data_IF_921070397696
#
_entry.id   IF_921070397696
#
_cell.length_a   1.000
_cell.length_b   1.000
_cell.length_c   1.000
_cell.angle_alpha   90.00
_cell.angle_beta   90.00
_cell.angle_gamma   90.00
#
_symmetry.space_group_name_H-M   'P 1'
#
loop_
_entity.id
_entity.type
_entity.pdbx_description
1 polymer ?
#
# COMPACT_ATOMS: atom_id res chain seq x y z
N UNK A 1 -1.22 -6.67 -9.95
CA UNK A 1 -1.66 -5.72 -10.82
C UNK A 1 -0.48 -4.49 -10.74
N UNK A 2 -0.14 -3.74 -11.63
CA UNK A 2 0.87 -2.85 -11.18
C UNK A 2 0.50 -1.33 -9.97
N UNK A 3 0.58 -0.85 -8.95
CA UNK A 3 0.27 -0.27 -8.37
C UNK A 3 0.72 0.98 -8.74
N UNK A 4 -0.21 1.91 -9.63
CA UNK A 4 0.13 2.98 -10.07
C UNK A 4 -0.38 4.58 -8.81
N UNK A 5 1.04 4.43 -8.00
CA UNK A 5 0.49 4.97 -6.74
C UNK A 5 -0.11 6.59 -7.09
N UNK A 6 0.26 7.37 -8.49
CA UNK A 6 -0.70 8.54 -8.64
C UNK A 6 -2.40 8.60 -8.83
N UNK A 7 -2.34 7.13 -9.19
CA UNK A 7 -4.16 6.95 -9.52
C UNK A 7 -4.83 7.22 -8.08
N UNK A 8 -4.16 5.75 -7.99
CA UNK A 8 -4.87 6.01 -5.97
C UNK A 8 -4.62 7.48 -5.42
N UNK A 9 -3.43 7.88 -5.55
CA UNK A 9 -3.72 9.37 -4.60
C UNK A 9 -4.39 10.30 -5.10
N UNK A 10 -4.98 10.37 -6.72
CA UNK A 10 -5.62 11.10 -7.26
C UNK A 10 -7.23 10.74 -7.06
N UNK A 11 -7.46 9.25 -6.67
CA UNK A 11 -8.80 8.69 -6.31
C UNK A 11 -9.08 9.68 -4.65
N UNK A 12 -7.98 9.16 -3.91
CA UNK A 12 -8.22 9.65 -2.60
C UNK A 12 -9.03 10.84 -2.54
N UNK A 13 -7.82 12.07 -2.98
CA UNK A 13 -8.48 13.23 -2.99
C UNK A 13 -9.76 13.49 -3.76
N UNK A 14 -10.15 12.73 -4.71
CA UNK A 14 -11.51 13.16 -5.77
C UNK A 14 -12.64 12.73 -4.78
N UNK A 15 -12.15 11.51 -4.04
CA UNK A 15 -13.58 10.53 -3.12
C UNK A 15 -14.05 11.45 -2.36
N UNK A 16 -13.33 12.16 -1.51
CA UNK A 16 -13.20 13.25 -0.62
C UNK A 16 -14.70 14.53 -1.28
N UNK A 17 -14.57 14.79 -2.49
CA UNK A 17 -16.14 15.80 -3.04
C UNK A 17 -17.24 14.69 -2.60
N UNK A 18 -17.37 13.74 -2.40
CA UNK A 18 -18.20 12.70 -2.19
C UNK A 18 -18.86 12.60 -0.68
N UNK A 19 -17.50 12.16 -0.15
CA UNK A 19 -17.34 11.57 1.49
C UNK A 19 -17.64 12.94 2.05
N UNK A 20 -16.90 14.07 1.62
CA UNK A 20 -16.99 15.25 2.71
C UNK A 20 -17.88 16.44 2.64
N UNK A 21 -19.07 16.69 3.17
CA UNK A 21 -20.17 17.81 2.49
C UNK A 21 -19.78 19.16 3.21
N UNK A 22 -18.40 19.73 3.88
CA UNK A 22 -17.52 21.16 3.36
C UNK A 22 -16.50 21.06 2.29
N UNK A 23 -16.43 20.48 1.42
CA UNK A 23 -15.37 19.74 0.62
C UNK A 23 -15.00 21.26 0.14
N UNK A 24 -14.14 21.87 -0.11
CA UNK A 24 -13.88 22.68 -1.22
C UNK A 24 -12.87 22.10 -2.02
N UNK A 25 -12.99 22.42 -2.93
CA UNK A 25 -12.23 21.70 -4.81
C UNK A 25 -10.38 22.46 -4.37
N UNK A 26 -9.65 22.45 -3.86
CA UNK A 26 -7.98 22.62 -4.22
C UNK A 26 -7.01 22.10 -4.08
N UNK A 27 -6.76 21.21 -3.96
CA UNK A 27 -5.75 19.81 -3.63
C UNK A 27 -4.90 20.16 -4.42
N UNK A 28 -3.74 20.56 -3.99
CA UNK A 28 -2.39 20.17 -4.55
C UNK A 28 -0.97 19.02 -4.45
N UNK A 29 -0.69 18.89 -5.13
CA UNK A 29 0.66 17.77 -5.02
C UNK A 29 1.38 17.97 -4.04
N UNK A 30 1.74 17.67 -2.77
CA UNK A 30 3.08 18.10 -2.19
C UNK A 30 3.96 16.50 -1.78
N UNK A 31 5.04 16.69 -0.96
CA UNK A 31 6.00 15.59 -0.44
C UNK A 31 5.67 15.43 0.57
N UNK A 32 5.15 15.76 1.84
CA UNK A 32 4.64 15.79 3.34
C UNK A 32 3.63 17.02 3.95
N UNK A 33 2.43 15.99 3.97
CA UNK A 33 1.95 15.21 3.34
C UNK A 33 1.57 15.11 1.70
N UNK A 34 1.18 13.85 0.75
CA UNK A 34 0.74 13.72 -0.18
C UNK A 34 0.21 14.78 -0.87
N UNK A 35 -0.87 15.42 -0.32
CA UNK A 35 -2.26 16.54 -0.74
C UNK A 35 -2.23 17.70 0.26
N UNK A 36 -2.32 18.85 -0.03
CA UNK A 36 -2.65 19.64 0.72
C UNK A 36 -3.44 20.31 0.00
N UNK A 37 -4.74 20.67 0.91
CA UNK A 37 -5.66 21.57 0.44
C UNK A 37 -5.76 22.67 1.38
N UNK A 38 -4.95 24.15 0.93
CA UNK A 38 -4.90 25.52 1.61
C UNK A 38 -6.24 25.90 1.70
N UNK A 39 -7.31 25.94 1.53
CA UNK A 39 -8.83 26.33 1.71
C UNK A 39 -9.17 25.80 2.75
N UNK A 40 -8.87 24.62 3.41
CA UNK A 40 -9.51 23.81 4.44
C UNK A 40 -8.53 23.73 4.95
N UNK A 41 -7.21 24.46 5.06
CA UNK A 41 -5.86 23.76 5.70
C UNK A 41 -6.29 22.25 6.21
N UNK A 42 -5.96 21.76 5.49
CA UNK A 42 -5.74 19.95 5.46
C UNK A 42 -4.80 19.18 4.66
N UNK A 43 -4.64 18.35 5.04
CA UNK A 43 -3.05 17.54 4.54
C UNK A 43 -3.50 16.05 4.95
N UNK A 44 -3.81 15.25 3.69
CA UNK A 44 -4.06 14.24 2.82
C UNK A 44 -3.01 13.54 2.37
N UNK A 45 -2.44 12.25 3.07
CA UNK A 45 -1.77 11.72 3.27
C UNK A 45 -2.31 10.15 2.68
N UNK A 46 -1.64 9.25 1.43
CA UNK A 46 -2.44 8.27 0.93
C UNK A 46 -1.54 6.88 0.70
N UNK A 47 -1.95 6.22 1.66
CA UNK A 47 -1.06 4.66 1.74
C UNK A 47 -2.03 3.40 1.22
N UNK A 48 -1.15 2.43 1.29
CA UNK A 48 -1.71 1.22 1.03
C UNK A 48 -2.10 0.25 2.13
N UNK A 49 -2.20 -0.43 2.52
CA UNK A 49 -2.72 -1.57 3.66
C UNK A 49 -1.66 -2.62 3.32
N UNK A 50 -0.64 -2.56 3.23
CA UNK A 50 0.51 -3.47 2.92
C UNK A 50 1.24 -4.11 3.69
N UNK A 51 1.96 -5.29 4.20
CA UNK A 51 2.82 -5.28 5.50
C UNK A 51 4.03 -5.44 4.78
N UNK A 52 5.09 -5.19 5.79
CA UNK A 52 6.47 -4.77 5.64
C UNK A 52 7.18 -5.65 4.73
N UNK A 53 6.47 -7.56 4.41
CA UNK A 53 7.00 -8.13 3.72
C UNK A 53 6.30 -7.89 1.85
N UNK A 54 5.12 -7.76 1.94
CA UNK A 54 3.89 -7.78 0.55
C UNK A 54 5.32 -6.58 -0.18
N UNK A 55 5.58 -5.34 0.59
CA UNK A 55 6.92 -4.22 0.32
C UNK A 55 8.27 -5.30 -0.30
N UNK A 56 8.78 -6.00 0.87
CA UNK A 56 9.72 -6.00 0.47
C UNK A 56 9.49 -7.37 -0.65
N UNK A 57 8.52 -8.25 -0.95
CA UNK A 57 7.92 -8.82 -2.20
C UNK A 57 8.20 -8.04 -3.29
N UNK A 58 7.48 -7.36 -3.50
CA UNK A 58 7.18 -6.33 -4.87
C UNK A 58 8.72 -6.23 -5.25
N UNK A 59 9.56 -4.94 -4.29
CA UNK A 59 10.63 -4.57 -4.63
C UNK A 59 11.59 -5.94 -4.95
N UNK A 60 11.65 -7.36 -4.24
CA UNK A 60 12.48 -8.51 -4.65
C UNK A 60 12.22 -8.26 -6.06
N UNK A 61 10.67 -8.68 -6.61
CA UNK A 61 10.55 -8.96 -7.67
C UNK A 61 10.68 -8.04 -9.09
N UNK A 62 10.57 -6.94 -8.26
CA UNK A 62 10.67 -6.00 -9.22
C UNK A 62 12.39 -6.19 -9.85
N UNK A 63 13.01 -6.18 -8.56
CA UNK A 63 14.84 -6.16 -9.55
C UNK A 63 15.13 -7.65 -9.99
N UNK A 64 14.70 -8.63 -9.75
CA UNK A 64 15.13 -9.61 -9.92
C UNK A 64 14.43 -10.51 -11.33
N UNK A 65 13.29 -10.04 -11.36
CA UNK A 65 12.46 -10.74 -12.26
C UNK A 65 13.44 -10.85 -13.60
N UNK A 66 12.70 -12.29 -14.24
CA UNK A 66 13.61 -13.10 -15.68
C UNK A 66 14.73 -13.30 -15.25
N UNK A 67 15.54 -13.25 -13.97
CA UNK A 67 16.84 -13.56 -13.28
C UNK A 67 17.03 -14.79 -13.85
N UNK A 68 18.33 -15.63 -14.14
CA UNK A 68 18.29 -17.04 -13.70
C UNK A 68 18.11 -17.34 -12.14
N UNK A 69 18.00 -18.72 -11.67
CA UNK A 69 18.19 -18.95 -10.45
C UNK A 69 19.68 -19.05 -9.99
N UNK A 70 20.39 -18.63 -10.50
CA UNK A 70 21.96 -18.74 -9.83
C UNK A 70 22.53 -17.02 -9.60
N UNK A 71 21.69 -16.39 -10.19
CA UNK A 71 21.51 -14.73 -9.66
C UNK A 71 21.54 -14.25 -8.93
N UNK A 72 20.31 -15.25 -8.31
CA UNK A 72 19.14 -14.99 -7.19
C UNK A 72 20.25 -14.80 -5.83
N UNK A 73 20.22 -13.63 -4.92
CA UNK A 73 20.55 -13.92 -3.66
C UNK A 73 20.35 -15.14 -3.10
N UNK A 74 21.62 -16.04 -2.26
CA UNK A 74 21.19 -17.14 -1.63
C UNK A 74 20.13 -17.22 -0.29
N UNK A 75 20.43 -15.92 0.28
CA UNK A 75 19.33 -15.65 1.56
C UNK A 75 17.84 -15.58 0.90
N UNK A 76 17.41 -15.42 -0.29
CA UNK A 76 16.16 -15.52 -1.08
C UNK A 76 15.88 -16.73 -1.09
N UNK A 77 16.46 -17.85 -0.82
CA UNK A 77 15.69 -19.10 -0.64
C UNK A 77 15.79 -19.48 0.45
N UNK A 78 16.48 -19.11 1.86
CA UNK A 78 15.94 -19.08 3.03
C UNK A 78 14.31 -18.26 3.11
N UNK A 79 14.55 -17.17 2.45
CA UNK A 79 13.46 -16.36 3.03
C UNK A 79 11.82 -16.68 2.23
N UNK A 80 11.81 -17.45 0.97
CA UNK A 80 10.70 -17.70 0.02
C UNK A 80 10.81 -18.77 0.23
N UNK A 81 11.87 -19.60 0.10
CA UNK A 81 11.65 -21.16 -0.45
C UNK A 81 11.09 -21.51 -1.01
N UNK A 82 10.18 -22.51 -1.42
CA UNK A 82 9.15 -23.21 -2.26
C UNK A 82 8.42 -21.81 -3.21
N UNK A 83 8.40 -20.97 -2.77
CA UNK A 83 7.18 -19.55 -2.93
C UNK A 83 7.92 -19.18 -4.47
N UNK A 84 8.82 -19.52 -4.28
CA UNK A 84 10.10 -18.71 -5.61
C UNK A 84 9.81 -19.39 -6.98
N UNK A 85 8.60 -18.90 -7.64
CA UNK A 85 8.40 -19.42 -9.19
C UNK A 85 9.55 -19.25 -10.35
N UNK A 86 9.79 -20.56 -10.81
CA UNK A 86 10.54 -20.39 -12.16
C UNK A 86 9.62 -20.78 -13.17
N UNK A 87 10.26 -20.36 -14.55
CA UNK A 87 10.14 -20.47 -15.74
C UNK A 87 10.86 -20.84 -16.59
N UNK A 88 11.13 -22.01 -17.40
CA UNK A 88 12.47 -22.20 -17.95
C UNK A 88 13.60 -21.76 -17.45
N UNK A 89 13.93 -21.92 -16.05
CA UNK A 89 15.28 -21.60 -15.14
C UNK A 89 15.29 -19.95 -14.65
N UNK A 90 14.55 -19.15 -15.41
CA UNK A 90 14.45 -17.89 -14.32
C UNK A 90 13.14 -17.49 -13.70
N UNK A 91 13.51 -16.65 -13.23
CA UNK A 91 12.28 -16.17 -11.93
C UNK A 91 11.20 -15.35 -12.47
N UNK A 92 10.40 -15.97 -12.01
CA UNK A 92 9.09 -15.05 -12.32
C UNK A 92 8.04 -14.70 -11.45
N UNK A 93 8.01 -15.28 -10.33
CA UNK A 93 7.01 -14.54 -9.34
C UNK A 93 7.53 -15.50 -8.37
N UNK A 94 7.04 -14.46 -6.97
CA UNK A 94 6.48 -15.25 -5.73
C UNK A 94 5.51 -15.89 -5.24
N UNK A 95 5.12 -16.71 -4.78
CA UNK A 95 3.54 -17.54 -4.63
C UNK A 95 3.15 -17.15 -3.55
N UNK A 96 1.65 -16.98 -3.17
CA UNK A 96 1.67 -16.13 -1.52
C UNK A 96 1.47 -17.92 -1.05
N UNK A 97 1.32 -17.28 0.10
CA UNK A 97 2.06 -18.21 1.35
C UNK A 97 0.23 -18.53 1.48
N UNK A 98 -0.26 -19.92 1.35
CA UNK A 98 -1.77 -20.16 1.69
C UNK A 98 -1.43 -20.86 3.06
N UNK A 99 -0.67 -20.60 3.92
CA UNK A 99 -0.90 -21.28 5.27
C UNK A 99 -1.02 -19.67 6.11
N UNK A 100 -0.88 -18.37 5.71
CA UNK A 100 -1.01 -17.07 6.41
C UNK A 100 -2.31 -16.97 5.74
N UNK A 101 -3.37 -16.92 6.81
CA UNK A 101 -4.70 -16.51 6.66
C UNK A 101 -4.02 -15.06 7.35
N UNK A 102 -4.08 -14.00 6.02
CA UNK A 102 -4.09 -12.74 7.03
C UNK A 102 -4.92 -12.32 6.46
N UNK A 103 -5.60 -11.74 8.24
CA UNK A 103 -7.04 -11.06 8.39
C UNK A 103 -6.71 -9.72 7.59
N UNK A 104 -8.05 -9.07 7.09
CA UNK A 104 -7.36 -7.90 6.21
C UNK A 104 -7.48 -6.44 7.35
N UNK A 105 -8.31 -7.25 8.35
CA UNK A 105 -8.40 -6.07 9.16
C UNK A 105 -6.84 -5.52 10.19
N UNK A 106 -6.13 -6.70 10.51
CA UNK A 106 -4.91 -6.99 11.03
C UNK A 106 -3.98 -5.83 9.90
N UNK A 107 -3.95 -6.46 8.67
CA UNK A 107 -3.40 -5.38 7.91
C UNK A 107 -3.56 -3.71 7.70
N UNK A 108 -4.84 -3.63 7.80
CA UNK A 108 -5.18 -2.00 7.52
C UNK A 108 -4.87 -1.47 9.03
N UNK A 109 -5.14 -2.31 10.67
CA UNK A 109 -4.76 -1.49 11.61
C UNK A 109 -3.02 -1.28 12.05
N UNK A 110 -2.38 -2.60 11.16
CA UNK A 110 -0.95 -2.11 11.51
C UNK A 110 -0.61 -0.94 10.68
N UNK A 111 -1.24 -0.67 9.56
CA UNK A 111 -0.83 0.34 8.49
C UNK A 111 -1.82 2.15 8.72
N UNK A 112 -2.33 1.62 9.78
CA UNK A 112 -2.72 2.88 10.29
C UNK A 112 -2.24 3.20 11.60
N UNK A 113 -2.20 2.33 12.19
CA UNK A 113 -1.04 2.75 13.68
C UNK A 113 0.37 3.43 12.85
N UNK A 114 1.30 2.82 12.13
CA UNK A 114 2.36 3.19 11.72
C UNK A 114 2.61 4.53 10.96
N UNK A 115 1.26 4.63 10.41
CA UNK A 115 0.89 5.89 9.22
C UNK A 115 0.71 7.35 10.42
N UNK A 116 -0.25 6.86 11.07
CA UNK A 116 -0.42 7.74 11.79
C UNK A 116 0.50 8.42 13.04
N UNK A 117 1.43 7.19 13.69
CA UNK A 117 2.82 7.81 14.24
C UNK A 117 3.84 8.51 13.36
N UNK A 118 3.68 8.53 11.65
CA UNK A 118 4.47 9.18 11.00
C UNK A 118 3.64 10.72 10.52
N UNK A 119 2.46 10.62 10.90
CA UNK A 119 1.26 12.10 10.61
C UNK A 119 1.91 12.69 11.90
N UNK A 120 1.49 12.20 13.01
CA UNK A 120 1.92 13.56 13.96
C UNK A 120 3.27 13.53 14.11
N UNK A 121 4.70 13.25 13.55
CA UNK A 121 5.17 13.12 14.21
C UNK A 121 6.27 14.46 12.49
N UNK A 122 5.90 14.30 11.71
CA UNK A 122 6.96 14.47 10.59
C UNK A 122 6.25 14.91 9.72
N UNK A 123 5.23 15.10 9.37
CA UNK A 123 4.26 15.85 8.63
C UNK A 123 3.96 17.51 9.06
N UNK A 124 3.84 18.13 8.14
CA UNK A 124 3.30 19.71 8.31
C UNK A 124 1.88 19.18 8.70
N UNK A 125 2.38 20.18 9.55
CA UNK A 125 0.93 19.87 10.83
C UNK A 125 -0.13 21.05 10.19
N UNK A 126 -1.57 20.49 10.11
CA UNK A 126 -2.38 21.40 9.13
C UNK A 126 -3.50 21.21 10.29
N UNK A 127 -4.89 22.05 9.98
CA UNK A 127 -5.81 22.11 10.97
C UNK A 127 -6.92 20.88 10.73
N UNK A 128 -6.83 20.07 9.82
CA UNK A 128 -7.04 19.05 9.29
C UNK A 128 -5.73 17.47 8.71
N UNK A 129 -6.07 16.62 9.61
CA UNK A 129 -4.92 15.69 8.64
C UNK A 129 -5.69 14.20 8.10
N UNK A 130 -5.53 13.87 7.34
CA UNK A 130 -6.35 13.00 6.87
C UNK A 130 -5.17 12.05 6.35
N UNK A 131 -5.75 10.47 6.59
CA UNK A 131 -4.58 9.03 6.42
C UNK A 131 -6.32 8.85 5.43
N UNK A 132 -5.92 8.32 4.21
CA UNK A 132 -6.56 7.74 3.01
C UNK A 132 -5.75 6.05 3.20
N UNK A 133 -6.69 5.27 3.33
CA UNK A 133 -6.05 3.81 3.30
C UNK A 133 -6.62 2.67 2.00
N UNK A 134 -6.12 2.36 1.05
CA UNK A 134 -6.21 1.42 0.53
C UNK A 134 -6.05 -0.09 0.54
N UNK A 135 -7.18 -0.54 0.68
CA UNK A 135 -7.36 -2.04 0.82
C UNK A 135 -7.26 -3.01 -0.45
N UNK A 136 -6.84 -3.93 -0.35
CA UNK A 136 -6.28 -5.28 -1.92
C UNK A 136 -7.63 -6.04 -1.91
N UNK A 137 -7.64 -5.90 -2.55
CA UNK A 137 -9.09 -6.81 -3.30
C UNK A 137 -9.21 -8.30 -3.34
N UNK A 138 -7.91 -8.67 -3.32
CA UNK A 138 -7.68 -10.10 -3.07
C UNK A 138 -7.82 -10.19 -1.30
N UNK A 139 -8.17 -9.22 -0.42
CA UNK A 139 -8.72 -9.57 1.00
C UNK A 139 -10.13 -9.49 0.76
N UNK A 140 -10.73 -9.29 0.00
CA UNK A 140 -12.31 -8.92 0.03
C UNK A 140 -13.29 -10.84 0.07
N UNK A 141 -12.18 -11.97 0.17
CA UNK A 141 -13.53 -12.88 0.16
C UNK A 141 -13.74 -12.88 1.25
N UNK A 142 -13.78 -12.08 2.70
CA UNK A 142 -14.43 -12.78 3.89
C UNK A 142 -15.64 -11.82 4.18
N UNK A 143 -15.83 -10.75 3.07
CA UNK A 143 -16.44 -9.67 3.64
C UNK A 143 -17.85 -10.74 3.32
N UNK A 144 -18.50 -10.88 4.07
CA UNK A 144 -19.72 -11.62 5.00
C UNK A 144 -20.97 -10.50 4.80
N UNK A 145 -21.11 -9.88 3.55
CA UNK A 145 -22.26 -8.26 3.77
C UNK A 145 -23.39 -9.12 3.92
N UNK A 146 -23.77 -9.58 4.78
CA UNK A 146 -24.92 -10.21 5.68
C UNK A 146 -24.84 -9.66 6.81
N UNK A 147 -25.25 -8.68 7.47
CA UNK A 147 -25.96 -8.39 9.07
C UNK A 147 -26.86 -7.24 8.76
#
# INVERSE_FOLDING_TARGET
MAYEKLLNEIYAAVSLKYLWKEYEPYFVKSESPDWINPNMDFGLEVSQALLPDDGQEESFIEKYLGCRKEELPSLAFDKYGERLNFYNGRFWAILPDNTVQQDYLSKAKYRFDRKLEKLNANYIHKHYNGLYLFLHPTDENDIDAGA
#
